data_IF_939078417222
#
_entry.id   IF_939078417222
#
_cell.length_a   1.000
_cell.length_b   1.000
_cell.length_c   1.000
_cell.angle_alpha   90.00
_cell.angle_beta   90.00
_cell.angle_gamma   90.00
#
_symmetry.space_group_name_H-M   'P 1'
#
loop_
_entity.id
_entity.type
_entity.pdbx_description
1 polymer ?
#
# COMPACT_ATOMS: atom_id res chain seq x y z
N UNK A 1 -8.37 9.13 -20.75
CA UNK A 1 -8.00 10.15 -19.50
C UNK A 1 -6.89 10.24 -18.92
N UNK A 2 -6.02 10.85 -17.98
CA UNK A 2 -4.93 10.55 -17.56
C UNK A 2 -5.29 9.63 -16.44
N UNK A 3 -6.63 9.49 -15.97
CA UNK A 3 -6.54 8.57 -14.26
C UNK A 3 -6.41 7.63 -14.65
N UNK A 4 -6.96 6.91 -15.79
CA UNK A 4 -7.15 5.47 -16.78
C UNK A 4 -5.81 5.46 -16.86
N UNK A 5 -5.04 6.26 -17.34
CA UNK A 5 -3.28 5.80 -17.79
C UNK A 5 -2.70 5.49 -16.36
N UNK A 6 -2.72 5.93 -15.63
CA UNK A 6 -1.65 6.71 -14.62
C UNK A 6 -2.41 5.02 -13.50
N UNK A 7 -3.32 4.62 -13.51
CA UNK A 7 -4.34 2.97 -12.79
C UNK A 7 -3.21 2.01 -13.38
N UNK A 8 -3.60 2.20 -15.54
CA UNK A 8 -2.70 1.19 -15.93
C UNK A 8 -1.28 1.10 -15.55
N UNK A 9 -0.50 2.35 -15.39
CA UNK A 9 0.89 2.36 -15.26
C UNK A 9 1.08 1.83 -13.86
N UNK A 10 0.14 1.79 -12.88
CA UNK A 10 0.65 1.50 -11.48
C UNK A 10 0.20 -0.05 -11.38
N UNK A 11 -1.13 -0.06 -11.79
CA UNK A 11 -1.12 -2.51 -12.00
C UNK A 11 -0.45 -2.96 -12.47
N UNK A 12 0.00 -2.35 -14.20
CA UNK A 12 1.28 -2.74 -14.94
C UNK A 12 2.51 -3.10 -13.62
N UNK A 13 2.73 -1.98 -13.01
CA UNK A 13 4.30 -1.96 -11.87
C UNK A 13 4.04 -3.00 -10.65
N UNK A 14 2.71 -3.05 -10.41
CA UNK A 14 2.33 -3.83 -9.64
C UNK A 14 2.55 -5.21 -9.25
N UNK A 15 1.59 -5.54 -11.09
CA UNK A 15 1.75 -7.15 -11.53
C UNK A 15 2.93 -7.10 -11.50
N UNK A 16 4.31 -6.71 -12.34
CA UNK A 16 5.30 -6.91 -12.80
C UNK A 16 6.06 -7.60 -11.54
N UNK A 17 5.89 -6.64 -10.26
CA UNK A 17 6.90 -6.43 -9.07
C UNK A 17 6.37 -7.75 -8.29
N UNK A 18 4.95 -8.34 -8.31
CA UNK A 18 4.64 -9.53 -8.25
C UNK A 18 5.18 -10.76 -8.85
N UNK A 19 5.25 -10.82 -10.06
CA UNK A 19 5.68 -11.75 -10.59
C UNK A 19 7.32 -11.96 -10.30
N UNK A 20 7.63 -11.07 -10.10
CA UNK A 20 9.38 -11.26 -10.07
C UNK A 20 9.45 -11.91 -8.54
N UNK A 21 8.50 -11.80 -8.13
CA UNK A 21 8.11 -12.01 -6.70
C UNK A 21 7.53 -13.34 -6.46
N UNK A 22 7.68 -14.09 -7.19
CA UNK A 22 6.39 -14.61 -7.99
C UNK A 22 6.46 -16.00 -6.69
N UNK A 23 7.90 -16.12 -5.65
CA UNK A 23 8.55 -17.42 -5.13
C UNK A 23 7.57 -17.24 -3.80
N UNK A 24 7.37 -15.63 -3.34
CA UNK A 24 6.81 -15.17 -2.23
C UNK A 24 5.71 -15.04 -2.33
N UNK A 25 4.52 -15.70 -2.13
CA UNK A 25 3.74 -15.51 -0.86
C UNK A 25 3.46 -14.77 -0.17
N UNK A 26 3.27 -13.79 -0.80
CA UNK A 26 3.23 -12.09 0.34
C UNK A 26 1.86 -11.66 0.73
N UNK A 27 1.41 -11.62 1.65
CA UNK A 27 -0.70 -10.99 1.79
C UNK A 27 0.00 -10.03 1.11
N UNK A 28 -0.69 -9.24 0.28
CA UNK A 28 -1.22 -8.00 -0.04
C UNK A 28 -2.44 -7.69 -0.23
N UNK A 29 -2.88 -6.69 0.45
CA UNK A 29 -3.73 -5.85 0.60
C UNK A 29 -3.87 -5.00 -0.65
N UNK A 30 -2.95 -4.98 -1.82
CA UNK A 30 -3.06 -3.84 -2.57
C UNK A 30 -3.80 -4.14 -3.89
N UNK A 31 -4.98 -3.86 -4.05
CA UNK A 31 -5.67 -4.23 -4.94
C UNK A 31 -5.20 -3.20 -6.17
N UNK A 32 -5.13 -4.26 -7.47
CA UNK A 32 -4.29 -3.31 -8.74
C UNK A 32 -5.43 -1.88 -9.37
N UNK A 33 -6.38 -1.87 -8.90
CA UNK A 33 -7.13 -0.36 -9.13
C UNK A 33 -6.76 0.71 -8.19
N UNK A 34 -5.84 -0.15 -7.17
CA UNK A 34 -5.84 1.30 -6.07
C UNK A 34 -5.12 2.44 -6.27
N UNK A 35 -5.46 3.40 -6.20
CA UNK A 35 -4.71 5.09 -6.43
C UNK A 35 -3.83 5.54 -5.03
N UNK A 36 -2.90 6.19 -5.74
CA UNK A 36 -2.03 7.02 -4.41
C UNK A 36 -2.30 7.06 -3.19
N UNK A 37 -3.77 7.74 -2.59
CA UNK A 37 -4.37 7.65 -1.63
C UNK A 37 -4.55 6.53 -0.96
N UNK A 38 -5.42 5.91 -1.47
CA UNK A 38 -5.89 4.40 -0.98
C UNK A 38 -4.67 3.91 -0.40
N UNK A 39 -3.76 3.70 -1.09
CA UNK A 39 -2.52 3.02 -0.60
C UNK A 39 -2.06 3.79 0.61
N UNK A 40 -1.97 4.99 0.45
CA UNK A 40 -1.35 6.11 1.86
C UNK A 40 -2.38 5.48 2.97
N UNK A 41 -3.66 5.34 2.54
CA UNK A 41 -4.93 5.16 3.88
C UNK A 41 -4.45 3.55 4.20
N UNK A 42 -4.52 3.03 3.59
CA UNK A 42 -3.91 1.34 4.06
C UNK A 42 -2.84 1.15 4.89
N UNK A 43 -2.00 2.06 4.42
CA UNK A 43 -0.45 2.14 5.32
C UNK A 43 -0.72 3.16 6.57
N UNK A 44 -1.95 3.65 6.62
CA UNK A 44 -2.18 4.32 7.91
C UNK A 44 -3.12 3.75 8.74
N UNK A 45 -3.24 3.32 8.10
CA UNK A 45 -4.49 2.25 9.05
C UNK A 45 -3.13 0.19 9.35
N UNK A 46 -2.86 0.23 8.32
CA UNK A 46 -1.57 -0.75 8.98
C UNK A 46 -0.71 0.19 10.01
N UNK A 47 -0.40 1.23 10.28
CA UNK A 47 0.71 1.99 11.45
C UNK A 47 -0.30 1.66 13.03
N UNK A 48 -1.73 1.88 12.48
CA UNK A 48 -2.50 1.95 13.39
C UNK A 48 -2.78 0.55 14.20
N UNK A 49 -2.77 -0.66 13.18
CA UNK A 49 -3.15 -1.83 13.44
C UNK A 49 -2.20 -2.60 14.44
N UNK A 50 -0.60 -1.82 13.80
CA UNK A 50 0.61 -1.92 14.96
C UNK A 50 0.73 -1.94 16.22
N UNK A 51 0.66 -0.61 16.27
CA UNK A 51 0.31 0.07 17.83
C UNK A 51 -0.91 -0.37 17.96
N UNK A 52 -1.70 -0.72 18.14
CA UNK A 52 -2.87 -1.38 18.54
C UNK A 52 -2.59 -3.12 18.99
N UNK A 53 -1.54 -4.07 18.27
CA UNK A 53 -0.68 -4.97 18.73
C UNK A 53 0.24 -4.85 19.88
N UNK A 54 1.02 -3.86 19.48
CA UNK A 54 2.05 -3.49 20.66
C UNK A 54 1.25 -3.41 21.70
N UNK A 55 0.09 -2.63 21.61
CA UNK A 55 -0.50 -2.38 22.89
C UNK A 55 -1.19 -3.80 24.18
N UNK A 56 -1.52 -4.69 22.93
CA UNK A 56 -2.29 -5.93 23.22
C UNK A 56 -0.97 -6.69 23.78
N UNK A 57 0.70 -6.89 23.07
CA UNK A 57 1.35 -7.48 23.95
C UNK A 57 1.86 -7.20 25.41
N UNK A 58 2.14 -5.67 25.42
CA UNK A 58 2.08 -5.15 26.69
C UNK A 58 0.97 -5.27 27.85
N UNK A 59 -0.22 -5.90 27.51
CA UNK A 59 -1.33 -6.31 28.13
C UNK A 59 -1.28 -7.84 27.75
N UNK A 60 -0.53 -8.75 27.38
CA UNK A 60 -1.09 -10.32 27.43
C UNK A 60 -0.39 -10.73 28.76
N UNK A 61 -0.68 -12.02 28.63
CA UNK A 61 -0.86 -12.55 30.37
C UNK A 61 0.39 -14.10 30.12
N UNK A 62 0.50 -14.47 28.93
CA UNK A 62 1.38 -15.70 28.68
C UNK A 62 1.80 -15.53 27.45
N UNK A 63 3.25 -16.42 27.83
CA UNK A 63 4.23 -16.15 26.30
C UNK A 63 3.39 -16.48 25.29
N UNK A 64 2.91 -17.56 24.98
CA UNK A 64 2.14 -18.32 23.82
C UNK A 64 1.10 -17.17 23.02
N UNK A 65 0.36 -16.24 23.80
CA UNK A 65 -0.23 -15.40 23.60
C UNK A 65 0.74 -14.03 22.86
N UNK A 66 1.67 -14.24 23.48
CA UNK A 66 3.22 -12.58 23.63
C UNK A 66 3.54 -13.64 21.81
N UNK A 67 3.71 -14.78 21.80
CA UNK A 67 4.47 -15.17 20.68
C UNK A 67 3.58 -14.83 19.39
N UNK A 68 2.24 -15.17 19.54
CA UNK A 68 1.22 -14.88 18.57
C UNK A 68 1.27 -13.65 18.06
N UNK A 69 1.18 -12.50 19.16
CA UNK A 69 0.56 -11.15 18.76
C UNK A 69 2.13 -10.57 18.05
N UNK A 70 3.44 -10.97 18.25
CA UNK A 70 4.71 -10.58 17.81
C UNK A 70 4.85 -11.09 16.31
N UNK A 71 4.43 -12.51 16.05
CA UNK A 71 4.39 -12.88 14.65
C UNK A 71 3.47 -12.19 13.72
N UNK A 72 1.90 -11.72 14.52
CA UNK A 72 1.31 -10.78 13.61
C UNK A 72 2.08 -9.42 13.52
N UNK A 73 2.82 -8.49 14.56
CA UNK A 73 3.43 -7.59 13.98
C UNK A 73 4.36 -7.58 13.09
N UNK A 74 5.38 -8.76 13.31
CA UNK A 74 6.32 -9.07 12.41
C UNK A 74 6.01 -8.80 11.16
N UNK A 75 4.61 -9.74 10.43
CA UNK A 75 3.70 -9.64 9.27
C UNK A 75 3.91 -8.50 8.54
N UNK A 76 3.42 -7.62 9.91
CA UNK A 76 3.10 -6.02 9.29
C UNK A 76 4.26 -5.55 8.87
N UNK A 77 5.15 -5.29 9.79
CA UNK A 77 6.63 -4.86 9.64
C UNK A 77 7.38 -5.17 8.52
N UNK A 78 7.47 -6.23 8.53
CA UNK A 78 8.34 -7.29 7.66
C UNK A 78 7.77 -7.37 6.36
N UNK A 79 6.72 -7.39 6.24
CA UNK A 79 5.97 -7.90 4.68
C UNK A 79 5.16 -6.61 4.53
N UNK A 80 3.99 -6.23 4.98
CA UNK A 80 2.95 -5.28 4.68
C UNK A 80 3.60 -4.19 4.68
N UNK A 81 4.42 -3.33 5.34
CA UNK A 81 4.36 -2.20 5.88
C UNK A 81 5.38 -2.16 3.77
N UNK A 82 6.74 -2.63 3.91
CA UNK A 82 7.81 -2.27 2.63
C UNK A 82 7.05 -2.89 1.85
N UNK A 83 5.99 -3.45 1.06
CA UNK A 83 5.22 -3.12 0.36
C UNK A 83 4.17 -2.31 -0.15
N UNK A 84 3.54 -1.70 1.07
CA UNK A 84 2.98 -0.32 0.91
C UNK A 84 3.61 0.82 0.70
N UNK A 85 5.18 1.03 1.16
CA UNK A 85 5.88 1.92 1.00
C UNK A 85 6.81 1.64 -0.71
N UNK A 86 7.20 0.41 -0.75
CA UNK A 86 7.18 0.47 -2.27
C UNK A 86 6.15 0.99 -3.59
N UNK A 87 5.34 0.36 -3.28
CA UNK A 87 4.04 1.06 -4.07
C UNK A 87 3.76 2.26 -4.12
N UNK A 88 3.87 3.18 -2.73
CA UNK A 88 4.18 4.45 -3.30
C UNK A 88 4.88 5.32 -3.73
N UNK A 89 6.22 4.64 -3.06
CA UNK A 89 7.61 5.35 -4.04
C UNK A 89 7.44 5.34 -5.38
N UNK A 90 6.95 3.65 -6.42
CA UNK A 90 6.83 3.72 -7.34
C UNK A 90 5.42 4.63 -8.40
N UNK A 91 4.38 4.95 -7.33
CA UNK A 91 3.68 5.36 -7.77
C UNK A 91 3.88 7.21 -8.46
N UNK A 92 4.41 7.36 -7.28
CA UNK A 92 5.49 8.56 -7.63
C UNK A 92 6.43 8.84 -8.08
N UNK A 93 7.60 7.67 -8.53
CA UNK A 93 8.30 7.82 -9.27
C UNK A 93 8.02 7.96 -10.71
N UNK A 94 6.86 6.90 -11.07
CA UNK A 94 6.10 6.88 -12.06
C UNK A 94 5.48 8.25 -12.36
N UNK A 95 4.90 8.94 -11.75
CA UNK A 95 4.32 10.16 -11.96
C UNK A 95 5.57 11.42 -12.85
N UNK A 96 6.38 11.43 -11.77
CA UNK A 96 7.92 12.15 -12.14
C UNK A 96 8.35 12.04 -13.29
N UNK A 97 8.19 10.77 -13.66
CA UNK A 97 9.00 10.02 -15.05
C UNK A 97 8.43 10.12 -16.02
N UNK A 98 6.72 10.34 -16.30
CA UNK A 98 6.41 10.22 -16.85
C UNK A 98 5.34 12.09 -17.02
N UNK A 99 6.07 12.49 -16.11
CA UNK A 99 5.50 13.71 -15.91
C UNK A 99 3.81 14.04 -15.68
N UNK A 100 3.57 13.18 -15.30
CA UNK A 100 1.91 13.01 -14.56
C UNK A 100 2.40 13.14 -13.02
N UNK A 101 1.23 14.08 -12.73
CA UNK A 101 1.08 14.44 -11.20
C UNK A 101 -0.25 13.47 -10.96
N UNK A 102 0.24 12.66 -9.71
CA UNK A 102 -0.74 11.84 -9.26
C UNK A 102 -2.30 12.65 -8.83
N UNK A 103 -2.01 14.28 -8.39
CA UNK A 103 -3.03 15.28 -7.92
C UNK A 103 -4.07 14.84 -9.27
N UNK A 104 -3.41 15.26 -10.72
CA UNK A 104 -3.68 15.38 -11.70
C UNK A 104 -5.35 14.67 -11.97
N UNK A 105 -5.21 13.32 -11.46
CA UNK A 105 -6.62 12.60 -11.16
C UNK A 105 -7.74 13.12 -10.55
N UNK A 106 -8.01 13.52 -9.69
CA UNK A 106 -8.55 14.73 -8.58
C UNK A 106 -8.93 15.71 -9.05
N UNK A 107 -7.97 16.61 -9.79
CA UNK A 107 -8.33 18.11 -10.37
C UNK A 107 -8.66 17.27 -11.53
N UNK A 108 -8.74 16.63 -12.20
CA UNK A 108 -9.39 15.87 -13.51
C UNK A 108 -10.67 15.77 -13.72
N UNK A 109 -10.67 15.04 -12.64
CA UNK A 109 -12.55 14.44 -12.56
C UNK A 109 -13.17 16.21 -12.40
N UNK A 110 -12.82 16.96 -11.41
CA UNK A 110 -13.51 18.53 -11.17
C UNK A 110 -13.88 19.10 -12.43
N UNK A 111 -12.54 19.01 -13.58
CA UNK A 111 -12.38 19.30 -14.67
C UNK A 111 -13.36 19.00 -15.52
N UNK A 112 -13.56 17.67 -15.50
CA UNK A 112 -14.33 17.19 -16.61
C UNK A 112 -16.02 17.19 -15.95
N UNK A 113 -16.16 17.83 -15.08
CA UNK A 113 -17.54 18.13 -14.74
C UNK A 113 -17.65 19.75 -14.91
N UNK A 114 -16.58 20.42 -15.00
CA UNK A 114 -16.74 21.96 -15.32
C UNK A 114 -16.72 22.37 -16.83
N UNK A 115 -16.15 21.46 -17.66
CA UNK A 115 -15.72 21.49 -19.38
C UNK A 115 -16.93 21.07 -19.95
#
# INVERSE_FOLDING_TARGET
>A
MIGEKIENLIRTQVVETLNKSKNVEIPCDIVETDNLGEVIEKLSILHCRMWYLEDAISEAKNDSEIAELKRKIDICFKVKRPKYVQAINKMIDNSITNGKSLVEDSVKLYKGFNE
#
